data_IF_445536969094
#
_entry.id   IF_445536969094
#
_cell.length_a   1.000
_cell.length_b   1.000
_cell.length_c   1.000
_cell.angle_alpha   90.00
_cell.angle_beta   90.00
_cell.angle_gamma   90.00
#
_symmetry.space_group_name_H-M   'P 1'
#
loop_
_entity.id
_entity.type
_entity.pdbx_description
1 polymer ?
#
# COMPACT_ATOMS: atom_id res chain seq x y z
N UNK A 1 27.49 -25.62 49.41
CA UNK A 1 26.33 -25.54 48.42
C UNK A 1 26.30 -24.07 48.19
N UNK A 2 26.84 -24.01 46.78
CA UNK A 2 26.38 -22.54 46.37
C UNK A 2 25.25 -23.49 44.73
N UNK A 3 24.19 -22.83 44.93
CA UNK A 3 23.21 -22.99 43.94
C UNK A 3 23.49 -22.18 42.62
N UNK A 4 23.86 -22.90 41.27
CA UNK A 4 24.15 -21.83 40.42
C UNK A 4 22.39 -21.24 39.63
N UNK A 5 22.90 -19.63 39.92
CA UNK A 5 22.05 -18.85 39.05
C UNK A 5 21.33 -18.94 37.51
N UNK A 6 20.34 -19.33 37.08
CA UNK A 6 19.78 -19.64 35.83
C UNK A 6 20.27 -19.07 34.62
N UNK A 7 21.05 -19.18 33.55
CA UNK A 7 21.05 -18.16 32.40
C UNK A 7 20.23 -18.39 31.53
N UNK A 8 18.76 -17.96 31.78
CA UNK A 8 17.95 -17.48 31.21
C UNK A 8 17.52 -15.91 30.53
N UNK A 9 17.69 -15.01 30.94
CA UNK A 9 17.04 -13.84 30.88
C UNK A 9 17.89 -13.08 30.01
N UNK A 10 19.34 -13.10 29.38
CA UNK A 10 20.19 -12.29 29.13
C UNK A 10 19.92 -12.34 27.25
N UNK A 11 19.79 -13.71 27.25
CA UNK A 11 19.78 -14.51 25.66
C UNK A 11 18.70 -13.08 24.74
N UNK A 12 17.41 -13.87 25.29
CA UNK A 12 15.99 -13.07 24.65
C UNK A 12 16.12 -11.49 24.65
N UNK A 13 16.99 -10.58 25.48
CA UNK A 13 16.76 -9.19 25.30
C UNK A 13 18.20 -8.51 24.32
N UNK A 14 18.89 -9.94 24.08
CA UNK A 14 19.74 -9.43 23.00
C UNK A 14 19.72 -9.65 21.23
N UNK A 15 18.48 -10.93 21.21
CA UNK A 15 17.83 -10.98 20.40
C UNK A 15 16.63 -9.86 19.75
N UNK A 16 16.02 -9.31 20.35
CA UNK A 16 15.12 -8.10 20.96
C UNK A 16 15.93 -6.92 19.96
N UNK A 17 16.97 -6.62 20.93
CA UNK A 17 17.96 -5.64 20.33
C UNK A 17 18.73 -5.79 18.66
N UNK A 18 18.88 -7.13 18.35
CA UNK A 18 19.52 -7.47 16.90
C UNK A 18 18.19 -6.60 16.53
N UNK A 19 17.22 -7.73 16.17
CA UNK A 19 16.24 -7.25 15.20
C UNK A 19 15.60 -5.67 15.13
N UNK A 20 15.72 -5.34 16.38
CA UNK A 20 15.43 -3.80 16.50
C UNK A 20 16.19 -2.78 15.90
N UNK A 21 18.01 -3.08 15.93
CA UNK A 21 18.65 -2.57 15.57
C UNK A 21 18.76 -2.44 13.71
N UNK A 22 18.49 -3.99 13.27
CA UNK A 22 18.34 -3.81 11.66
C UNK A 22 16.50 -2.89 11.18
N UNK A 23 15.83 -3.11 12.26
CA UNK A 23 14.49 -2.32 11.62
C UNK A 23 14.96 -0.80 12.23
N UNK A 24 15.39 -0.51 13.11
CA UNK A 24 16.10 0.86 13.38
C UNK A 24 16.51 1.43 11.79
N UNK A 25 17.80 0.45 11.35
CA UNK A 25 18.40 1.31 10.37
C UNK A 25 17.36 0.76 8.80
N UNK A 26 16.37 -0.10 8.28
CA UNK A 26 15.48 0.09 7.61
C UNK A 26 14.45 0.93 7.55
N UNK A 27 13.87 1.38 8.58
CA UNK A 27 12.64 2.33 8.16
C UNK A 27 12.80 3.07 9.36
N UNK A 28 13.89 4.14 10.13
CA UNK A 28 14.17 5.15 10.62
C UNK A 28 13.67 6.30 9.55
N UNK A 29 14.27 6.09 8.22
CA UNK A 29 13.83 7.35 7.08
C UNK A 29 12.80 7.32 6.59
N UNK A 30 11.84 6.13 6.72
CA UNK A 30 10.69 5.47 6.13
C UNK A 30 9.46 7.01 6.55
N UNK A 31 9.01 7.26 5.21
CA UNK A 31 7.37 8.14 5.42
C UNK A 31 6.78 7.21 6.37
N UNK A 32 6.61 5.92 6.41
CA UNK A 32 5.42 5.03 6.67
C UNK A 32 5.78 5.08 8.54
N UNK A 33 4.43 4.96 8.81
CA UNK A 33 4.35 4.87 10.43
C UNK A 33 4.99 3.41 10.63
N UNK A 34 5.94 2.73 10.92
CA UNK A 34 6.24 1.86 11.21
C UNK A 34 6.15 1.39 12.90
N UNK A 35 6.09 0.69 13.47
CA UNK A 35 5.66 0.01 14.78
C UNK A 35 6.22 -1.47 14.97
N UNK A 36 7.45 -1.67 15.50
CA UNK A 36 7.48 -3.24 16.00
C UNK A 36 6.69 -3.49 17.47
N UNK A 37 6.19 -4.82 17.48
CA UNK A 37 6.29 -5.35 18.88
C UNK A 37 6.31 -6.80 19.20
N UNK A 38 6.39 -7.58 20.54
CA UNK A 38 7.35 -8.63 21.08
C UNK A 38 6.35 -9.70 20.71
N UNK A 39 6.26 -10.88 20.93
CA UNK A 39 5.73 -11.77 20.97
C UNK A 39 4.48 -11.55 21.70
N UNK A 40 4.79 -10.74 22.90
CA UNK A 40 3.64 -10.16 23.75
C UNK A 40 2.76 -9.07 23.62
N UNK A 41 2.86 -8.40 22.31
CA UNK A 41 2.50 -7.72 21.60
C UNK A 41 3.20 -5.90 22.71
N UNK A 42 3.96 -6.04 22.99
CA UNK A 42 4.31 -4.64 23.53
C UNK A 42 5.47 -3.80 22.50
N UNK A 43 5.08 -2.92 22.43
CA UNK A 43 6.02 -2.05 20.87
C UNK A 43 7.76 -2.17 21.80
N UNK A 44 8.52 -2.62 20.95
CA UNK A 44 10.07 -2.69 21.08
C UNK A 44 10.58 -1.73 20.18
N UNK A 45 10.02 -1.18 19.30
CA UNK A 45 10.57 -0.48 18.26
C UNK A 45 9.28 1.13 17.32
N UNK A 46 9.39 2.25 17.14
CA UNK A 46 8.82 3.17 16.37
C UNK A 46 9.76 3.88 15.88
N UNK A 47 9.35 3.93 14.57
CA UNK A 47 10.34 5.05 13.76
C UNK A 47 9.54 6.57 14.14
N UNK A 48 10.32 7.74 13.61
CA UNK A 48 9.89 9.17 13.89
C UNK A 48 8.52 9.13 12.71
N UNK A 49 7.95 8.64 11.75
CA UNK A 49 6.82 8.83 11.44
C UNK A 49 5.84 8.27 12.26
N UNK A 50 6.14 7.02 12.84
CA UNK A 50 4.83 6.65 13.98
C UNK A 50 5.15 7.34 14.74
N UNK A 51 6.03 8.26 15.54
CA UNK A 51 6.13 9.21 17.06
C UNK A 51 5.35 10.13 16.22
N UNK A 52 5.75 10.70 14.93
CA UNK A 52 4.66 12.14 14.92
C UNK A 52 2.91 11.60 14.23
N UNK A 53 2.61 10.28 13.93
CA UNK A 53 1.63 9.82 13.72
C UNK A 53 0.74 9.38 15.12
N UNK A 54 1.27 8.84 16.28
CA UNK A 54 1.05 8.71 17.02
C UNK A 54 0.56 10.00 18.28
N UNK A 55 1.85 10.56 17.80
CA UNK A 55 1.50 12.23 18.55
C UNK A 55 2.35 11.73 20.03
N UNK A 56 3.15 10.93 20.30
CA UNK A 56 3.68 10.65 21.62
C UNK A 56 5.28 10.51 21.64
N UNK A 57 6.09 10.30 22.51
CA UNK A 57 7.35 10.34 23.23
C UNK A 57 7.75 9.06 22.22
N UNK A 58 9.11 8.33 22.03
CA UNK A 58 9.59 7.07 21.68
C UNK A 58 9.36 6.45 23.60
N UNK A 59 9.48 6.88 25.01
CA UNK A 59 9.63 6.61 25.92
C UNK A 59 7.85 6.25 26.18
N UNK A 60 7.05 6.88 25.82
CA UNK A 60 5.46 6.39 25.92
C UNK A 60 5.17 5.61 25.23
N UNK A 61 5.85 5.19 23.81
CA UNK A 61 5.17 4.02 23.27
C UNK A 61 5.88 2.48 23.57
N UNK A 62 6.71 3.28 23.73
CA UNK A 62 8.05 1.65 23.53
C UNK A 62 7.59 1.13 25.49
N UNK A 63 7.63 0.01 25.50
CA UNK A 63 6.82 -1.23 26.15
C UNK A 63 5.60 -1.04 26.39
N UNK A 64 4.74 0.07 26.23
CA UNK A 64 3.31 0.10 25.70
C UNK A 64 2.15 -1.36 24.70
N UNK A 65 1.29 -1.96 24.95
CA UNK A 65 0.72 -2.69 24.26
C UNK A 65 0.35 -2.49 22.55
N UNK A 66 1.09 -2.45 21.44
CA UNK A 66 0.21 -1.99 20.62
C UNK A 66 -1.54 -2.43 20.47
N UNK A 67 -2.32 -2.67 20.99
CA UNK A 67 -3.30 -2.77 20.85
C UNK A 67 -3.80 -1.80 22.20
N UNK A 68 -3.19 -1.37 22.23
CA UNK A 68 -3.43 0.02 23.33
C UNK A 68 -3.82 1.28 22.39
N UNK A 69 -2.84 1.07 21.31
CA UNK A 69 -3.01 2.06 19.93
C UNK A 69 -4.22 1.46 18.98
N UNK A 70 -5.53 1.14 19.23
CA UNK A 70 -6.68 0.77 19.10
C UNK A 70 -7.80 1.15 19.98
N UNK A 71 -8.50 1.74 19.09
CA UNK A 71 -10.31 2.44 19.53
C UNK A 71 -10.26 1.07 20.66
N UNK A 72 -11.24 1.22 21.45
CA UNK A 72 -11.59 0.22 22.73
C UNK A 72 -12.73 -1.19 22.02
N UNK A 73 -13.22 -0.14 21.12
CA UNK A 73 -14.19 -1.65 20.25
C UNK A 73 -13.46 -2.39 19.42
N UNK A 74 -12.47 -1.98 19.02
CA UNK A 74 -11.30 -2.95 18.02
C UNK A 74 -10.24 -3.34 18.52
N UNK A 75 -9.93 -3.09 19.76
CA UNK A 75 -8.89 -3.94 20.17
C UNK A 75 -8.36 -5.40 20.33
N UNK A 76 -9.94 -5.90 20.66
CA UNK A 76 -10.01 -7.41 20.79
C UNK A 76 -10.10 -7.99 19.32
N UNK A 77 -10.30 -7.16 18.24
CA UNK A 77 -10.66 -7.44 17.10
C UNK A 77 -8.79 -7.80 16.45
N UNK A 78 -8.09 -6.86 16.83
CA UNK A 78 -6.79 -6.24 16.67
C UNK A 78 -6.06 -8.09 17.27
N UNK A 79 -6.17 -8.01 18.29
CA UNK A 79 -5.48 -9.52 18.81
C UNK A 79 -5.90 -10.95 18.67
N UNK A 80 -6.88 -10.36 18.02
CA UNK A 80 -7.51 -11.69 17.34
C UNK A 80 -6.62 -11.62 15.26
N UNK A 81 -6.82 -11.16 15.13
CA UNK A 81 -6.11 -10.46 13.62
C UNK A 81 -4.87 -10.97 14.08
N UNK A 82 -3.84 -10.52 14.79
CA UNK A 82 -2.31 -10.72 14.72
C UNK A 82 -1.68 -11.92 15.23
N UNK A 83 -2.84 -13.28 15.96
CA UNK A 83 -3.10 -14.52 15.70
C UNK A 83 -3.20 -15.31 14.80
N UNK A 84 -4.19 -14.81 13.89
CA UNK A 84 -4.40 -15.48 11.80
C UNK A 84 -3.24 -14.93 11.30
N UNK A 85 -2.72 -13.95 11.61
CA UNK A 85 -1.55 -13.40 10.84
C UNK A 85 0.10 -14.41 10.27
N UNK A 86 -0.30 -16.12 11.23
CA UNK A 86 1.20 -17.18 11.48
C UNK A 86 0.79 -18.43 10.29
N UNK A 87 -0.92 -18.44 10.06
CA UNK A 87 -0.84 -20.28 9.68
C UNK A 87 -1.54 -19.87 8.64
N UNK A 88 -2.55 -19.14 8.67
CA UNK A 88 -3.66 -19.02 7.21
C UNK A 88 -3.71 -18.43 6.04
N UNK A 89 -3.12 -17.61 6.35
CA UNK A 89 -2.82 -16.96 4.55
C UNK A 89 -2.20 -16.95 3.32
N UNK A 90 -1.32 -17.97 3.92
CA UNK A 90 -0.18 -17.82 2.98
C UNK A 90 0.85 -16.75 2.53
N UNK A 91 0.32 -15.69 2.51
CA UNK A 91 1.06 -14.18 2.45
C UNK A 91 1.92 -13.67 3.28
N UNK A 92 1.90 -14.27 5.05
CA UNK A 92 2.71 -13.77 6.12
C UNK A 92 2.37 -12.83 6.52
N UNK A 93 1.44 -11.59 6.11
CA UNK A 93 0.70 -10.53 6.67
C UNK A 93 -0.79 -10.38 6.23
N UNK A 94 -1.45 -9.43 7.20
CA UNK A 94 -2.86 -9.22 7.23
C UNK A 94 -2.90 -7.77 7.11
N UNK A 95 -4.16 -7.24 6.37
CA UNK A 95 -4.42 -5.67 6.58
C UNK A 95 -5.73 -5.67 7.44
N UNK A 96 -5.85 -4.69 7.57
CA UNK A 96 -6.76 -3.97 8.24
C UNK A 96 -7.54 -2.84 8.65
N UNK A 97 -8.27 -2.48 8.46
CA UNK A 97 -8.88 -0.78 8.30
C UNK A 97 -9.49 -0.89 9.86
N UNK A 98 -8.96 -0.20 10.82
CA UNK A 98 -9.73 0.34 12.06
C UNK A 98 -9.41 1.57 12.24
N UNK A 99 -10.34 1.92 13.63
CA UNK A 99 -10.00 2.97 14.33
C UNK A 99 -8.54 2.59 15.52
N UNK A 100 -7.40 3.88 14.99
CA UNK A 100 -5.94 3.66 15.69
C UNK A 100 -6.75 5.19 16.61
N UNK A 101 -5.71 5.03 17.96
CA UNK A 101 -5.86 6.10 18.86
C UNK A 101 -4.18 6.91 19.43
N UNK A 102 -4.40 7.85 18.77
CA UNK A 102 -3.19 8.44 19.55
C UNK A 102 -3.19 8.63 20.92
N UNK A 103 -1.76 9.14 21.50
CA UNK A 103 -1.18 9.19 22.95
C UNK A 103 -2.39 9.91 23.61
N UNK A 104 -2.51 11.15 22.93
CA UNK A 104 -3.65 11.90 23.82
C UNK A 104 -5.00 11.97 23.65
N UNK A 105 -5.45 10.92 23.34
CA UNK A 105 -6.52 9.90 23.12
C UNK A 105 -7.73 10.59 21.70
N UNK A 106 -7.31 10.85 21.13
CA UNK A 106 -7.55 11.13 19.64
C UNK A 106 -7.82 9.99 18.60
N UNK A 107 -9.16 9.56 17.97
CA UNK A 107 -8.89 8.94 17.48
C UNK A 107 -9.01 8.89 15.59
N UNK A 108 -8.68 8.34 14.80
CA UNK A 108 -8.42 8.57 13.86
C UNK A 108 -8.48 7.25 12.59
N UNK A 109 -8.85 7.21 11.54
CA UNK A 109 -9.33 6.15 10.66
C UNK A 109 -7.70 5.77 10.08
N UNK A 110 -7.21 4.42 10.97
CA UNK A 110 -5.76 3.66 10.47
C UNK A 110 -5.92 2.47 9.50
N UNK A 111 -5.28 2.56 8.24
CA UNK A 111 -4.97 1.10 7.95
C UNK A 111 -3.44 0.41 8.67
N UNK A 112 -3.77 -0.48 8.79
CA UNK A 112 -2.80 -1.27 9.71
C UNK A 112 -2.40 -2.47 8.54
N UNK A 113 -1.18 -2.64 8.59
CA UNK A 113 -0.56 -4.05 8.04
C UNK A 113 0.13 -4.61 9.05
N UNK A 114 -0.19 -5.62 9.13
CA UNK A 114 0.32 -6.53 10.43
C UNK A 114 1.44 -7.70 9.84
N UNK A 115 2.05 -7.88 9.88
CA UNK A 115 3.80 -8.55 9.54
C UNK A 115 3.85 -9.30 10.63
N UNK A 116 4.32 -10.94 10.23
CA UNK A 116 4.55 -11.65 11.51
C UNK A 116 5.69 -11.81 11.07
N UNK A 117 7.24 -11.45 11.89
CA UNK A 117 8.61 -11.87 12.15
C UNK A 117 8.68 -13.37 12.83
N UNK A 118 9.43 -14.21 12.54
CA UNK A 118 9.88 -14.88 13.21
C UNK A 118 11.27 -14.86 13.73
N UNK A 119 12.59 -14.77 14.37
CA UNK A 119 13.52 -14.58 14.86
C UNK A 119 14.10 -16.34 14.40
N UNK A 120 15.09 -16.03 13.01
CA UNK A 120 15.90 -17.30 12.87
C UNK A 120 16.53 -17.77 13.56
N UNK A 121 17.10 -17.60 14.90
CA UNK A 121 17.90 -18.05 15.99
C UNK A 121 17.02 -18.50 17.28
N UNK A 122 16.06 -18.41 17.98
CA UNK A 122 15.74 -18.64 18.41
C UNK A 122 13.70 -18.56 18.42
N UNK A 123 13.22 -18.86 17.38
CA UNK A 123 12.10 -19.00 16.98
C UNK A 123 10.94 -17.78 17.56
N UNK A 124 11.27 -16.87 18.08
CA UNK A 124 10.74 -15.78 18.85
C UNK A 124 9.64 -14.73 17.70
N UNK A 125 8.27 -14.32 18.04
CA UNK A 125 8.13 -14.06 17.09
C UNK A 125 8.12 -12.27 17.72
N UNK A 126 7.73 -11.67 16.38
CA UNK A 126 7.82 -10.41 16.80
C UNK A 126 6.30 -9.98 15.78
N UNK A 127 5.82 -8.56 15.88
CA UNK A 127 4.84 -8.41 14.98
C UNK A 127 5.34 -6.63 14.37
N UNK A 128 5.61 -6.96 13.17
CA UNK A 128 5.64 -5.38 12.68
C UNK A 128 4.32 -4.72 11.79
N UNK A 129 4.33 -3.76 12.37
CA UNK A 129 2.83 -3.02 11.93
C UNK A 129 3.02 -1.18 10.85
N UNK A 130 2.70 -1.63 9.66
CA UNK A 130 2.59 -0.20 9.21
C UNK A 130 1.06 0.09 9.12
N UNK A 131 1.27 1.44 9.92
CA UNK A 131 0.45 2.49 9.79
C UNK A 131 0.36 3.47 9.11
N UNK A 132 -0.84 3.89 8.49
CA UNK A 132 -1.36 4.59 7.16
C UNK A 132 -2.80 5.55 8.10
N UNK A 133 -2.98 6.89 8.52
CA UNK A 133 -4.04 7.52 8.93
C UNK A 133 -4.56 7.83 7.37
N UNK A 134 -5.68 6.91 7.08
CA UNK A 134 -6.89 7.75 6.03
C UNK A 134 -7.70 8.75 6.36
N UNK A 135 -7.62 9.91 5.83
CA UNK A 135 -8.79 10.70 5.87
C UNK A 135 -10.23 10.06 6.59
N UNK A 136 -10.71 10.62 7.49
CA UNK A 136 -12.04 10.54 7.91
C UNK A 136 -13.41 10.88 7.01
N UNK A 137 -12.77 12.04 6.16
CA UNK A 137 -13.87 12.84 5.19
C UNK A 137 -14.90 11.32 4.55
N UNK A 138 -14.52 10.49 4.11
CA UNK A 138 -15.02 9.11 3.28
C UNK A 138 -16.35 8.97 3.45
N UNK A 139 -17.09 9.12 4.47
CA UNK A 139 -18.22 8.64 5.20
C UNK A 139 -19.68 9.00 3.93
N UNK A 140 -19.79 9.68 2.91
CA UNK A 140 -20.88 9.95 2.37
C UNK A 140 -20.92 9.64 0.74
N UNK A 141 -20.18 8.77 0.46
CA UNK A 141 -20.39 8.39 -1.31
C UNK A 141 -19.85 6.72 -1.30
N UNK A 142 -21.41 5.98 -1.93
CA UNK A 142 -20.78 4.12 -1.78
C UNK A 142 -20.13 4.01 -2.84
N UNK A 143 -19.71 4.47 -3.50
CA UNK A 143 -18.05 4.55 -4.59
C UNK A 143 -16.90 4.59 -3.34
N UNK A 144 -16.71 5.18 -2.48
CA UNK A 144 -15.30 5.25 -1.37
C UNK A 144 -16.15 4.06 -0.85
N UNK A 145 -16.97 3.67 -0.32
CA UNK A 145 -17.54 2.28 0.70
C UNK A 145 -16.71 0.83 -0.25
N UNK A 146 -17.28 1.14 -1.54
CA UNK A 146 -16.09 -0.13 -2.41
C UNK A 146 -15.50 -0.29 -2.61
N UNK A 147 -14.47 1.06 -2.65
CA UNK A 147 -13.38 0.96 -2.70
C UNK A 147 -12.54 0.41 -1.56
N UNK A 148 -12.79 1.04 -0.89
CA UNK A 148 -12.27 0.76 0.61
C UNK A 148 -12.66 -0.97 0.68
N UNK A 149 -13.59 -1.50 0.65
CA UNK A 149 -13.53 -2.86 0.91
C UNK A 149 -12.93 -3.66 -0.37
N UNK A 150 -12.68 -3.39 -1.27
CA UNK A 150 -11.60 -3.82 -2.16
C UNK A 150 -10.18 -3.27 -1.22
N UNK A 151 -9.93 -2.06 -1.16
CA UNK A 151 -8.56 -2.01 -0.76
C UNK A 151 -7.81 -2.81 0.97
N UNK A 152 -8.99 -2.94 1.48
CA UNK A 152 -8.87 -3.62 2.51
C UNK A 152 -9.21 -4.66 3.25
N UNK A 153 -10.00 -5.52 1.78
CA UNK A 153 -10.01 -7.09 2.14
C UNK A 153 -8.75 -7.94 1.76
N UNK A 154 -8.49 -8.50 3.14
CA UNK A 154 -7.09 -9.18 3.95
C UNK A 154 -7.24 -10.53 2.62
N UNK A 155 -8.31 -11.21 2.15
CA UNK A 155 -7.88 -11.97 1.28
C UNK A 155 -7.70 -12.18 -0.29
N UNK A 156 -7.47 -10.95 -0.69
CA UNK A 156 -7.21 -10.12 -2.06
C UNK A 156 -5.15 -10.20 -1.83
N UNK A 157 -4.64 -10.96 -3.11
CA UNK A 157 -3.43 -10.52 -3.13
C UNK A 157 -3.02 -9.31 -4.05
N UNK A 158 -1.74 -8.61 -4.26
CA UNK A 158 -1.43 -7.60 -4.40
C UNK A 158 -1.73 -7.22 -5.76
N UNK A 159 -1.80 -8.27 -6.50
CA UNK A 159 -2.33 -8.92 -8.39
C UNK A 159 -3.61 -8.92 -8.19
N UNK A 160 -4.28 -9.38 -7.41
CA UNK A 160 -5.70 -9.61 -7.39
C UNK A 160 -6.27 -7.97 -7.04
N UNK A 161 -5.99 -7.10 -6.06
CA UNK A 161 -6.48 -6.25 -5.72
C UNK A 161 -5.89 -5.09 -6.44
N UNK A 162 -4.77 -4.95 -7.59
CA UNK A 162 -5.04 -4.07 -8.63
C UNK A 162 -5.83 -4.52 -9.75
N UNK A 163 -6.28 -5.98 -10.04
CA UNK A 163 -6.96 -6.52 -10.72
C UNK A 163 -8.69 -5.42 -10.61
N UNK A 164 -9.22 -5.84 -9.09
CA UNK A 164 -10.63 -5.09 -8.44
C UNK A 164 -10.21 -4.28 -8.79
N UNK A 165 -9.41 -3.14 -8.42
CA UNK A 165 -9.39 -1.78 -8.73
C UNK A 165 -9.94 -0.94 -10.01
N UNK A 166 -8.88 -1.85 -11.37
CA UNK A 166 -9.42 -1.84 -12.56
C UNK A 166 -10.43 -2.08 -12.83
N UNK A 167 -11.22 -3.02 -12.48
CA UNK A 167 -12.65 -3.78 -12.76
C UNK A 167 -13.60 -2.72 -12.24
N UNK A 168 -13.19 -2.15 -10.75
CA UNK A 168 -14.05 -1.18 -10.42
C UNK A 168 -13.94 0.14 -11.65
N UNK A 169 -12.88 0.47 -11.63
CA UNK A 169 -12.90 1.92 -12.49
C UNK A 169 -13.54 1.31 -13.88
N UNK A 170 -13.58 0.44 -14.15
CA UNK A 170 -13.79 0.11 -15.64
C UNK A 170 -15.56 0.14 -15.55
N UNK A 171 -15.62 -0.38 -14.52
CA UNK A 171 -17.64 -0.08 -13.83
C UNK A 171 -18.03 1.27 -14.11
N UNK A 172 -17.44 1.95 -12.99
CA UNK A 172 -17.48 3.50 -12.95
C UNK A 172 -17.39 4.13 -13.74
N UNK A 173 -16.32 4.51 -14.79
CA UNK A 173 -16.46 5.57 -15.91
C UNK A 173 -16.57 4.94 -16.88
N UNK A 174 -17.43 3.77 -16.91
CA UNK A 174 -18.34 2.78 -18.08
C UNK A 174 -17.15 2.94 -19.32
N UNK A 175 -16.19 2.45 -19.22
CA UNK A 175 -15.01 2.28 -20.00
C UNK A 175 -14.71 1.02 -20.55
N UNK A 176 -14.16 0.33 -21.73
CA UNK A 176 -14.04 -0.61 -22.04
C UNK A 176 -13.02 -1.36 -21.39
N UNK A 177 -11.69 -0.87 -20.94
CA UNK A 177 -10.44 -1.03 -20.89
C UNK A 177 -9.81 -0.37 -19.62
N UNK A 178 -8.75 -0.88 -18.89
CA UNK A 178 -7.82 0.33 -18.08
C UNK A 178 -6.50 -1.11 -16.99
N UNK A 179 -5.96 -0.28 -17.35
CA UNK A 179 -4.10 -0.56 -16.75
C UNK A 179 -3.51 0.36 -16.21
N UNK A 180 -2.96 0.21 -15.53
CA UNK A 180 -1.70 0.38 -14.70
C UNK A 180 0.02 -0.24 -15.43
N UNK A 181 0.26 1.24 -15.88
CA UNK A 181 1.39 0.82 -16.23
C UNK A 181 2.62 1.73 -15.55
N UNK A 182 3.97 0.82 -15.13
CA UNK A 182 5.05 1.33 -14.15
C UNK A 182 6.12 1.82 -15.38
N UNK A 183 7.32 2.81 -15.11
CA UNK A 183 8.15 3.45 -15.72
C UNK A 183 9.42 2.64 -15.60
N UNK A 184 9.59 2.22 -16.20
CA UNK A 184 10.88 1.47 -16.62
C UNK A 184 12.04 2.43 -17.67
N UNK A 185 12.73 3.40 -17.23
CA UNK A 185 13.82 3.87 -17.65
C UNK A 185 13.25 4.92 -18.40
N UNK A 186 13.04 5.50 -20.13
CA UNK A 186 11.94 5.81 -20.86
C UNK A 186 11.04 5.36 -21.32
N UNK A 187 10.76 3.96 -20.99
CA UNK A 187 9.26 2.92 -21.46
C UNK A 187 8.20 2.89 -20.28
N UNK A 188 7.01 3.03 -21.09
CA UNK A 188 5.72 2.82 -19.54
C UNK A 188 5.57 0.89 -20.11
N UNK A 189 5.70 -0.04 -19.32
CA UNK A 189 5.54 -0.78 -19.21
C UNK A 189 4.02 -1.31 -18.07
N UNK A 190 3.22 -2.21 -19.10
CA UNK A 190 1.88 -2.30 -18.41
C UNK A 190 2.17 -3.50 -17.32
N UNK A 191 1.48 -3.20 -16.20
CA UNK A 191 2.31 -4.15 -14.73
C UNK A 191 0.41 -4.57 -14.76
N UNK A 192 -0.62 -4.14 -14.55
CA UNK A 192 -1.61 -4.73 -14.56
C UNK A 192 -2.79 -4.44 -15.73
N UNK A 193 -3.40 -4.99 -16.39
CA UNK A 193 -4.84 -4.51 -16.89
C UNK A 193 -5.96 -5.19 -16.98
N UNK A 194 -7.52 -4.57 -17.16
CA UNK A 194 -8.44 -5.48 -17.41
C UNK A 194 -9.05 -4.74 -18.56
N UNK A 195 -10.32 -5.77 -19.48
CA UNK A 195 -10.29 -5.36 -20.86
C UNK A 195 -9.56 -6.45 -21.72
N UNK A 196 -10.26 -6.18 -22.77
CA UNK A 196 -10.27 -6.80 -24.29
C UNK A 196 -9.63 -6.00 -25.28
N UNK A 197 -8.71 -4.63 -25.27
CA UNK A 197 -8.42 -3.76 -25.88
C UNK A 197 -7.42 -4.70 -26.41
N UNK A 198 -7.18 -4.97 -28.10
CA UNK A 198 -6.07 -5.20 -28.79
C UNK A 198 -4.57 -4.60 -28.47
N UNK A 199 -3.50 -5.53 -27.85
CA UNK A 199 -2.62 -4.70 -27.65
C UNK A 199 -2.75 -3.72 -26.30
N UNK A 200 -3.63 -4.48 -25.61
CA UNK A 200 -3.12 -4.02 -24.07
C UNK A 200 -3.18 -5.57 -22.93
N UNK A 201 -1.75 -5.60 -23.09
CA UNK A 201 -1.45 -7.14 -22.07
C UNK A 201 -0.25 -6.40 -20.94
N UNK A 202 -0.32 -7.36 -20.25
CA UNK A 202 0.61 -7.31 -19.05
C UNK A 202 2.19 -7.20 -19.52
N UNK A 203 2.81 -6.76 -19.44
CA UNK A 203 4.64 -7.00 -19.79
C UNK A 203 4.76 -5.93 -20.81
N UNK A 204 3.76 -5.69 -21.40
CA UNK A 204 3.42 -4.67 -22.93
C UNK A 204 3.97 -3.43 -22.41
N UNK A 205 5.25 -2.88 -23.20
CA UNK A 205 6.24 -1.61 -23.08
C UNK A 205 5.47 -0.29 -24.30
N UNK A 206 5.56 0.81 -23.73
CA UNK A 206 5.49 1.80 -24.70
C UNK A 206 6.44 2.88 -24.08
N UNK A 207 7.03 3.36 -25.60
CA UNK A 207 7.86 4.93 -25.62
C UNK A 207 6.94 6.04 -24.81
N UNK A 208 7.43 6.61 -24.49
CA UNK A 208 7.13 8.22 -23.99
C UNK A 208 6.93 8.39 -25.40
N UNK A 209 6.18 9.90 -25.44
CA UNK A 209 6.02 10.15 -26.94
C UNK A 209 4.61 9.62 -27.47
N UNK A 210 4.45 8.26 -27.34
CA UNK A 210 3.30 7.82 -27.95
C UNK A 210 1.75 7.62 -27.14
N UNK A 211 2.02 7.84 -26.19
CA UNK A 211 0.66 7.73 -25.35
C UNK A 211 0.12 8.94 -25.02
N UNK A 212 -1.44 9.28 -24.41
CA UNK A 212 -1.95 9.88 -23.69
C UNK A 212 -1.18 10.30 -22.24
N UNK A 213 -0.75 9.10 -21.77
CA UNK A 213 -0.02 8.81 -20.27
C UNK A 213 1.07 9.83 -20.23
N UNK A 214 1.22 10.25 -21.36
CA UNK A 214 2.87 11.43 -21.49
C UNK A 214 1.76 13.03 -20.53
N UNK A 215 0.81 13.23 -20.90
CA UNK A 215 -0.02 14.17 -20.51
C UNK A 215 -0.01 14.33 -19.11
N UNK A 216 -0.88 13.18 -18.50
CA UNK A 216 -0.70 12.66 -17.23
C UNK A 216 0.59 12.94 -16.54
N UNK A 217 1.64 12.77 -16.83
CA UNK A 217 2.97 12.69 -15.99
C UNK A 217 3.55 14.49 -16.52
N UNK A 218 3.17 15.12 -17.68
CA UNK A 218 3.46 16.10 -17.53
C UNK A 218 2.79 16.86 -16.71
N UNK A 219 1.79 17.04 -16.32
CA UNK A 219 0.93 17.62 -15.51
C UNK A 219 0.93 17.42 -14.14
N UNK A 220 1.41 16.34 -13.81
CA UNK A 220 1.22 15.68 -12.60
C UNK A 220 -0.01 15.48 -12.03
N UNK A 221 -1.12 15.21 -12.92
CA UNK A 221 -2.45 15.04 -12.21
C UNK A 221 -2.94 14.32 -13.02
N UNK A 222 -4.12 14.26 -12.56
CA UNK A 222 -5.28 13.65 -13.48
C UNK A 222 -5.94 14.66 -14.38
N UNK A 223 -6.00 13.73 -15.78
CA UNK A 223 -5.63 14.17 -17.21
C UNK A 223 -6.87 13.67 -18.12
N UNK A 224 -8.04 13.69 -18.63
CA UNK A 224 -8.84 13.55 -19.45
C UNK A 224 -9.00 13.92 -21.24
N UNK A 225 -9.27 13.42 -21.92
CA UNK A 225 -9.75 13.14 -23.43
C UNK A 225 -11.10 12.84 -23.52
N UNK A 226 -11.96 13.50 -23.80
CA UNK A 226 -13.21 13.45 -24.29
C UNK A 226 -13.69 14.40 -24.99
N UNK A 227 -15.28 14.24 -25.37
CA UNK A 227 -15.96 15.21 -26.61
C UNK A 227 -15.42 16.83 -26.27
N UNK A 228 -15.07 17.30 -25.23
CA UNK A 228 -14.69 18.53 -25.32
C UNK A 228 -13.40 19.02 -25.67
N UNK A 229 -12.48 18.11 -25.23
CA UNK A 229 -10.90 18.15 -25.66
C UNK A 229 -10.17 17.33 -26.36
N UNK A 230 -10.70 16.92 -27.60
CA UNK A 230 -10.62 15.51 -28.12
C UNK A 230 -10.14 16.66 -29.39
N UNK A 231 -10.96 17.67 -29.80
CA UNK A 231 -10.54 18.70 -31.10
C UNK A 231 -9.06 19.03 -30.54
N UNK A 232 -8.51 19.54 -29.50
CA UNK A 232 -7.23 20.11 -29.10
C UNK A 232 -6.30 19.25 -29.03
N UNK A 233 -6.47 18.18 -29.53
CA UNK A 233 -5.11 16.95 -28.86
C UNK A 233 -5.24 15.92 -29.75
N UNK A 234 -4.17 16.03 -30.86
CA UNK A 234 -3.96 15.23 -32.00
C UNK A 234 -4.12 13.92 -31.38
N UNK A 235 -4.77 12.65 -32.04
CA UNK A 235 -4.59 11.56 -32.08
C UNK A 235 -3.24 11.02 -31.69
N UNK A 236 -2.90 9.98 -30.92
CA UNK A 236 -1.88 9.41 -30.40
C UNK A 236 -1.94 8.00 -31.16
N UNK A 237 -0.41 7.55 -31.84
CA UNK A 237 -0.80 6.37 -32.81
C UNK A 237 -0.02 6.17 -31.07
N UNK A 238 -0.84 4.91 -30.38
CA UNK A 238 -0.82 3.58 -30.13
C UNK A 238 -0.40 2.57 -30.53
N UNK A 239 1.16 2.38 -30.94
CA UNK A 239 1.41 0.63 -31.52
C UNK A 239 0.96 0.99 -33.35
N UNK A 240 0.09 1.80 -33.54
CA UNK A 240 -0.33 2.02 -35.10
C UNK A 240 -1.72 1.61 -34.51
N UNK A 241 -2.31 1.73 -33.92
CA UNK A 241 -3.63 1.15 -33.64
C UNK A 241 -4.88 0.96 -32.74
N UNK A 242 -4.29 1.91 -31.55
CA UNK A 242 -5.38 2.39 -30.87
C UNK A 242 -5.48 4.06 -31.10
N UNK A 243 -7.03 4.64 -31.77
CA UNK A 243 -7.60 5.75 -31.42
C UNK A 243 -8.45 5.95 -30.18
N UNK A 244 -8.22 6.08 -28.97
CA UNK A 244 -8.95 6.47 -28.05
C UNK A 244 -9.94 7.60 -27.97
N UNK A 245 -11.27 7.71 -28.23
CA UNK A 245 -12.36 8.14 -28.00
C UNK A 245 -12.17 8.42 -26.71
N UNK A 246 -12.69 8.09 -26.13
CA UNK A 246 -12.39 8.57 -23.97
C UNK A 246 -11.06 7.88 -23.53
N UNK A 247 -10.32 8.84 -22.77
CA UNK A 247 -9.31 8.28 -22.08
C UNK A 247 -9.50 9.00 -20.64
N UNK A 248 -9.20 8.76 -19.46
CA UNK A 248 -8.85 9.26 -18.25
C UNK A 248 -7.67 8.02 -17.78
N UNK A 249 -7.02 9.46 -17.03
CA UNK A 249 -5.91 8.93 -16.48
C UNK A 249 -5.16 9.98 -15.15
N UNK A 250 -4.29 9.05 -14.73
CA UNK A 250 -3.76 9.86 -13.29
C UNK A 250 -2.57 9.53 -13.08
N UNK A 251 -1.47 10.30 -12.82
CA UNK A 251 -0.44 9.23 -12.25
C UNK A 251 -0.11 8.82 -11.09
N UNK A 252 0.39 8.04 -11.12
CA UNK A 252 0.28 7.02 -9.87
C UNK A 252 1.82 7.08 -8.80
N UNK A 253 1.81 7.59 -7.99
CA UNK A 253 2.68 8.21 -6.94
C UNK A 253 2.89 7.28 -5.82
N UNK A 254 4.35 6.98 -5.48
CA UNK A 254 4.94 6.25 -4.25
C UNK A 254 5.56 6.96 -3.28
N UNK A 255 5.15 7.74 -2.46
CA UNK A 255 5.52 8.63 -2.04
C UNK A 255 5.85 9.87 -2.24
N UNK A 256 6.79 10.90 -2.98
CA UNK A 256 6.50 11.62 -3.98
C UNK A 256 7.13 11.50 -5.31
N UNK A 257 7.13 10.37 -5.39
CA UNK A 257 8.12 9.78 -6.96
C UNK A 257 7.05 9.23 -7.60
N UNK A 258 6.91 9.90 -9.22
CA UNK A 258 5.67 9.47 -9.96
C UNK A 258 6.64 7.69 -10.39
N UNK A 259 5.91 7.04 -10.18
CA UNK A 259 6.24 5.48 -10.19
C UNK A 259 5.85 4.71 -11.56
N UNK A 260 4.27 5.75 -12.30
CA UNK A 260 4.05 5.47 -13.19
C UNK A 260 2.55 5.77 -13.50
N UNK A 261 1.34 5.37 -14.20
CA UNK A 261 0.23 6.00 -14.44
C UNK A 261 -0.53 4.57 -14.49
N UNK A 262 -1.95 5.03 -13.85
CA UNK A 262 -3.30 4.47 -13.40
C UNK A 262 -4.29 5.35 -14.91
N UNK A 263 -4.79 4.21 -15.73
CA UNK A 263 -5.63 5.12 -16.69
C UNK A 263 -6.68 3.84 -17.36
N UNK A 264 -7.83 4.46 -17.88
CA UNK A 264 -9.12 3.81 -18.25
C UNK A 264 -9.52 4.28 -19.65
N UNK A 265 -9.64 3.46 -20.30
CA UNK A 265 -10.09 4.34 -21.69
C UNK A 265 -11.12 3.43 -22.32
N UNK A 266 -11.49 3.99 -23.80
CA UNK A 266 -12.60 3.23 -24.63
C UNK A 266 -12.46 3.82 -26.34
N UNK A 267 -12.35 2.82 -27.08
CA UNK A 267 -12.15 3.30 -28.50
C UNK A 267 -13.08 3.72 -28.71
N UNK A 268 -14.71 3.50 -28.81
CA UNK A 268 -15.96 3.67 -29.32
C UNK A 268 -16.84 4.74 -28.24
N UNK A 269 -16.47 4.75 -27.32
CA UNK A 269 -17.24 5.59 -26.17
C UNK A 269 -17.18 7.13 -26.28
N UNK A 270 -18.09 8.03 -26.55
CA UNK A 270 -18.50 9.20 -26.56
C UNK A 270 -19.05 9.46 -25.26
N UNK A 271 -19.23 10.50 -24.76
CA UNK A 271 -19.57 11.71 -23.73
C UNK A 271 -18.59 12.37 -23.18
N UNK A 272 -18.33 12.79 -21.71
CA UNK A 272 -17.93 13.73 -20.99
C UNK A 272 -17.45 12.92 -20.16
N UNK A 273 -16.17 13.74 -19.03
CA UNK A 273 -15.56 13.20 -17.63
C UNK A 273 -16.55 14.77 -16.93
N UNK A 274 -17.05 14.45 -16.28
CA UNK A 274 -17.61 15.45 -14.81
C UNK A 274 -15.46 15.67 -13.85
N UNK A 275 -15.81 16.78 -12.87
CA UNK A 275 -15.01 17.04 -12.14
C UNK A 275 -15.07 15.64 -11.05
N UNK A 276 -16.15 15.25 -10.64
CA UNK A 276 -16.11 14.33 -9.97
C UNK A 276 -15.31 12.62 -10.53
N UNK A 277 -15.22 12.74 -11.51
CA UNK A 277 -14.50 11.46 -12.83
C UNK A 277 -12.99 11.57 -12.10
N UNK A 278 -12.95 12.89 -12.64
CA UNK A 278 -11.00 13.08 -12.24
C UNK A 278 -10.67 13.33 -10.69
N UNK A 279 -11.61 13.44 -9.64
CA UNK A 279 -11.32 13.81 -8.41
C UNK A 279 -11.47 11.81 -7.79
N UNK A 280 -12.23 11.23 -8.80
CA UNK A 280 -12.18 9.73 -8.29
C UNK A 280 -10.49 9.11 -8.78
N UNK A 281 -10.76 9.17 -10.15
CA UNK A 281 -9.28 8.83 -10.70
C UNK A 281 -7.87 8.56 -10.19
N UNK A 282 -8.23 10.42 -9.38
CA UNK A 282 -6.85 10.70 -8.26
C UNK A 282 -6.51 9.99 -6.82
N UNK A 283 -8.32 9.88 -6.59
CA UNK A 283 -8.19 8.88 -5.46
C UNK A 283 -7.67 7.38 -5.94
N UNK A 284 -8.33 6.66 -6.70
CA UNK A 284 -7.89 5.50 -7.20
C UNK A 284 -6.42 5.59 -7.61
N UNK A 285 -5.43 6.08 -8.28
CA UNK A 285 -4.31 6.33 -8.22
C UNK A 285 -3.56 6.25 -7.39
N UNK A 286 -3.61 7.23 -6.00
CA UNK A 286 -3.31 7.40 -4.45
C UNK A 286 -2.91 5.83 -3.99
N UNK A 287 -4.43 5.12 -4.25
CA UNK A 287 -4.92 3.88 -3.39
C UNK A 287 -3.58 2.44 -4.57
N UNK A 288 -3.68 2.87 -5.25
CA UNK A 288 -2.68 1.76 -6.00
C UNK A 288 -1.09 2.76 -5.42
N UNK A 289 -0.77 3.61 -5.89
CA UNK A 289 0.29 4.25 -5.00
C UNK A 289 0.86 3.40 -3.92
N UNK A 290 0.07 3.98 -2.83
CA UNK A 290 -0.80 3.21 -1.36
C UNK A 290 0.02 1.76 -1.67
N UNK A 291 -0.66 0.92 -2.22
CA UNK A 291 -0.30 -0.20 -2.25
C UNK A 291 1.06 -0.73 -2.61
N UNK A 292 1.54 0.07 -3.78
CA UNK A 292 3.05 -0.63 -3.93
C UNK A 292 3.55 0.13 -3.52
N UNK A 293 3.67 0.74 -2.92
CA UNK A 293 4.24 1.09 -1.38
C UNK A 293 4.71 0.00 -0.26
N UNK A 294 3.26 -0.40 0.11
CA UNK A 294 3.25 -1.08 0.96
C UNK A 294 3.64 -2.92 0.79
N UNK A 295 3.68 -3.15 -0.61
CA UNK A 295 4.12 -4.74 -1.64
C UNK A 295 5.72 -3.93 -1.00
N UNK A 296 6.28 -3.42 -1.25
CA UNK A 296 8.24 -2.82 -1.12
C UNK A 296 8.37 -3.24 -0.26
N UNK A 297 7.47 -2.50 0.90
CA UNK A 297 7.79 -2.22 2.38
C UNK A 297 7.72 -4.09 2.77
N UNK A 298 6.79 -4.50 2.43
CA UNK A 298 6.71 -5.71 3.07
C UNK A 298 8.02 -6.58 1.80
N UNK A 299 8.15 -6.55 0.96
CA UNK A 299 9.64 -7.09 0.20
C UNK A 299 10.65 -7.21 0.64
N UNK A 300 10.79 -5.61 0.79
CA UNK A 300 12.10 -5.71 1.79
C UNK A 300 11.94 -6.47 3.02
N UNK A 301 11.08 -6.41 3.60
CA UNK A 301 11.14 -7.04 5.38
C UNK A 301 11.07 -8.41 5.17
N UNK A 302 10.71 -9.22 3.80
CA UNK A 302 11.03 -10.33 3.79
C UNK A 302 12.37 -10.89 3.61
N UNK A 303 13.11 -9.90 2.50
CA UNK A 303 14.67 -9.96 1.75
C UNK A 303 15.75 -9.83 3.13
N UNK A 304 14.92 -9.02 4.76
CA UNK A 304 15.66 -8.86 5.77
C UNK A 304 15.97 -9.74 6.26
N UNK A 305 14.57 -10.37 6.34
CA UNK A 305 14.42 -11.84 7.42
C UNK A 305 15.08 -13.15 6.58
N UNK A 306 15.21 -13.06 5.09
CA UNK A 306 15.82 -14.07 4.75
C UNK A 306 17.31 -14.30 4.59
N UNK A 307 18.01 -12.42 4.52
CA UNK A 307 19.62 -12.15 4.77
C UNK A 307 19.88 -12.61 6.46
N UNK A 308 19.08 -12.49 7.66
CA UNK A 308 19.18 -13.06 8.94
C UNK A 308 19.25 -14.33 9.14
N UNK A 309 18.55 -15.01 8.62
CA UNK A 309 18.33 -16.66 8.85
C UNK A 309 19.66 -17.09 7.63
N UNK A 310 20.34 -16.68 6.61
CA UNK A 310 21.66 -16.99 6.04
C UNK A 310 22.93 -16.88 6.92
N UNK A 311 23.16 -15.85 7.72
CA UNK A 311 23.92 -15.51 8.52
C UNK A 311 24.64 -16.34 9.49
N UNK A 312 23.54 -16.97 9.73
CA UNK A 312 23.77 -17.98 11.51
C UNK A 312 23.86 -19.73 10.52
N UNK A 313 24.73 -19.85 9.72
CA UNK A 313 24.85 -21.17 9.15
C UNK A 313 26.42 -21.50 9.04
#
# INVERSE_FOLDING_TARGET
MHEPRPPGANTGAAAANSLKATLVELFAHSEHAVLCADGSRRICFANAAALALFGGSEDELIGRKASDLYAEAEQTASDGACQQTSADTGQGYIRWLGHRRRCDGATFAGQTLIATLRDPRDGGLAYLEFVHEVSALAGQTQVLHALRGIMFDSALTFEARRRALLEFGCEHFGLACGAISEQDGDELVVVAAVGSEPGLQVGQAFNRGDTYCDHTLAQNAAFRRDGLTCERMPPRAYAGRLELSRYIGCPVLVGTACHGTLWFADREADGLFSQADLDLIAVLARCVGEEIEMERCIGSLRQAQDRLGHTGG
#
